data_IF_286060545354
#
_entry.id   IF_286060545354
#
_cell.length_a   1.000
_cell.length_b   1.000
_cell.length_c   1.000
_cell.angle_alpha   90.00
_cell.angle_beta   90.00
_cell.angle_gamma   90.00
#
_symmetry.space_group_name_H-M   'P 1'
#
loop_
_entity.id
_entity.type
_entity.pdbx_description
1 polymer ?
#
# COMPACT_ATOMS: atom_id res chain seq x y z
N UNK A 1 22.67 38.78 44.81
CA UNK A 1 22.36 37.80 43.98
C UNK A 1 22.38 39.03 42.12
N UNK A 2 23.20 38.08 41.42
CA UNK A 2 23.56 38.78 40.08
C UNK A 2 22.24 38.23 39.51
N UNK A 3 21.11 39.20 38.46
CA UNK A 3 20.23 39.06 37.66
C UNK A 3 20.67 38.88 36.71
N UNK A 4 21.25 37.69 36.09
CA UNK A 4 21.45 37.57 34.65
C UNK A 4 20.46 37.60 33.66
N UNK A 5 20.55 39.20 33.24
CA UNK A 5 19.10 39.57 32.18
C UNK A 5 19.39 38.73 31.35
N UNK A 6 18.26 38.09 31.32
CA UNK A 6 17.73 36.87 30.06
C UNK A 6 17.53 37.42 28.72
N UNK A 7 18.65 38.06 28.02
CA UNK A 7 18.42 38.61 26.45
C UNK A 7 17.33 37.82 25.44
N UNK A 8 17.51 36.55 25.73
CA UNK A 8 17.28 35.60 24.63
C UNK A 8 15.33 35.83 24.92
N UNK A 9 14.64 35.69 26.35
CA UNK A 9 13.45 36.00 26.15
C UNK A 9 13.02 37.31 25.62
N UNK A 10 13.59 38.10 26.13
CA UNK A 10 12.95 39.96 25.91
C UNK A 10 13.09 39.82 24.20
N UNK A 11 14.16 38.84 23.53
CA UNK A 11 14.63 39.01 21.95
C UNK A 11 13.55 38.43 21.28
N UNK A 12 12.59 36.89 21.76
CA UNK A 12 11.64 36.57 21.38
C UNK A 12 10.53 37.70 21.38
N UNK A 13 10.12 38.05 23.18
CA UNK A 13 9.00 38.87 23.13
C UNK A 13 9.13 40.04 22.58
N UNK A 14 9.99 40.61 21.86
CA UNK A 14 10.62 41.59 21.17
C UNK A 14 10.03 41.45 19.71
N UNK A 15 10.24 40.45 19.01
CA UNK A 15 10.49 39.85 17.92
C UNK A 15 8.64 39.77 18.01
N UNK A 16 7.94 39.05 18.44
CA UNK A 16 6.45 38.38 18.66
C UNK A 16 5.36 39.43 19.15
N UNK A 17 6.22 40.85 19.38
CA UNK A 17 5.61 41.99 19.65
C UNK A 17 4.52 41.81 21.13
N UNK A 18 5.24 40.99 22.11
CA UNK A 18 4.56 40.89 23.27
C UNK A 18 4.90 41.86 24.61
N UNK A 19 5.60 42.74 24.52
CA UNK A 19 5.93 43.93 25.25
C UNK A 19 5.06 44.40 25.57
N UNK A 20 4.96 44.98 26.84
CA UNK A 20 4.46 46.51 26.94
C UNK A 20 5.28 47.56 26.46
N UNK A 21 4.84 49.12 26.33
CA UNK A 21 5.00 49.86 25.54
C UNK A 21 6.51 50.52 26.87
N UNK A 22 6.60 50.33 28.39
CA UNK A 22 7.43 50.85 28.97
C UNK A 22 8.49 49.67 28.84
N UNK A 23 8.31 48.48 28.73
CA UNK A 23 9.56 47.30 28.31
C UNK A 23 10.05 47.96 27.22
N UNK A 24 9.08 47.82 25.89
CA UNK A 24 9.86 47.84 24.90
C UNK A 24 10.61 49.10 24.36
N UNK A 25 10.45 50.26 25.38
CA UNK A 25 11.21 51.35 25.10
C UNK A 25 12.53 50.95 26.25
N UNK A 26 12.45 50.73 27.16
CA UNK A 26 13.80 50.02 27.77
C UNK A 26 14.40 49.18 27.43
N UNK A 27 14.22 47.92 26.21
CA UNK A 27 14.61 47.14 25.97
C UNK A 27 15.35 47.81 24.06
N UNK A 28 14.72 48.09 23.80
CA UNK A 28 15.29 49.34 22.36
C UNK A 28 16.33 50.12 23.11
N UNK A 29 16.65 50.85 23.98
CA UNK A 29 17.61 51.85 24.48
C UNK A 29 19.16 50.48 24.86
N UNK A 30 18.47 49.71 25.16
CA UNK A 30 19.36 47.95 25.13
C UNK A 30 20.01 47.72 24.56
N UNK A 31 19.37 47.74 23.36
CA UNK A 31 19.67 47.76 21.57
C UNK A 31 20.70 48.78 21.33
N UNK A 32 20.17 49.74 21.56
CA UNK A 32 21.39 51.07 21.02
C UNK A 32 22.46 50.82 21.81
N UNK A 33 22.45 50.79 23.28
CA UNK A 33 23.63 50.84 23.77
C UNK A 33 24.80 48.92 23.78
N UNK A 34 24.30 48.13 23.21
CA UNK A 34 24.55 46.70 22.80
C UNK A 34 24.53 46.21 21.39
N UNK A 35 25.91 46.35 20.56
CA UNK A 35 25.66 45.63 19.11
C UNK A 35 25.49 44.53 18.84
N UNK A 36 26.06 43.74 20.09
CA UNK A 36 25.82 41.60 20.20
C UNK A 36 24.53 41.78 19.83
N UNK A 37 23.57 42.19 20.70
CA UNK A 37 22.56 41.97 20.89
C UNK A 37 21.56 42.51 19.74
N UNK A 38 22.02 43.55 19.25
CA UNK A 38 21.23 44.06 17.48
C UNK A 38 21.92 42.81 16.33
N UNK A 39 23.11 41.97 16.89
CA UNK A 39 23.57 41.22 15.65
C UNK A 39 22.38 39.49 16.08
N UNK A 40 22.40 39.74 17.38
CA UNK A 40 21.61 38.48 17.60
C UNK A 40 20.05 38.60 17.36
N UNK A 41 19.18 39.99 17.29
CA UNK A 41 17.80 39.98 16.72
C UNK A 41 17.92 39.98 15.51
N UNK A 42 18.84 40.32 14.91
CA UNK A 42 18.81 40.26 13.22
C UNK A 42 18.85 38.78 12.71
N UNK A 43 20.20 37.95 13.14
CA UNK A 43 20.01 36.63 12.90
C UNK A 43 18.87 36.06 13.52
N UNK A 44 18.15 35.87 14.62
CA UNK A 44 16.81 35.60 14.74
C UNK A 44 15.80 35.35 14.04
N UNK A 45 15.30 37.23 13.51
CA UNK A 45 15.00 37.37 11.92
C UNK A 45 14.88 36.52 10.98
N UNK A 46 16.25 36.89 10.62
CA UNK A 46 16.00 35.83 9.14
C UNK A 46 16.17 34.87 9.40
N UNK A 47 16.20 33.89 10.69
CA UNK A 47 15.72 32.62 10.72
C UNK A 47 14.55 32.32 11.12
N UNK A 48 13.76 32.92 11.62
CA UNK A 48 12.22 32.94 11.31
C UNK A 48 11.66 33.29 9.58
N UNK A 49 12.46 34.42 9.26
CA UNK A 49 11.86 34.49 8.10
C UNK A 49 12.43 32.93 6.89
N UNK A 50 13.77 32.63 7.24
CA UNK A 50 14.01 31.66 6.15
C UNK A 50 13.20 30.25 6.82
N UNK A 51 12.34 30.30 7.55
CA UNK A 51 11.73 28.87 8.46
C UNK A 51 10.09 29.32 8.29
N UNK A 52 10.05 30.37 7.85
CA UNK A 52 8.18 30.59 7.63
C UNK A 52 8.41 30.65 5.75
N UNK A 53 7.69 29.47 5.82
CA UNK A 53 7.29 28.38 4.41
C UNK A 53 5.98 29.06 4.26
N UNK A 54 5.78 30.58 3.97
CA UNK A 54 4.29 31.19 4.03
C UNK A 54 3.66 30.32 2.57
N UNK A 55 4.27 30.23 1.56
CA UNK A 55 4.33 29.20 0.36
C UNK A 55 3.16 28.21 0.78
N UNK A 56 4.41 27.16 1.74
CA UNK A 56 3.09 26.45 1.97
C UNK A 56 1.99 26.25 2.82
N UNK A 57 2.34 27.34 3.31
CA UNK A 57 0.72 27.82 4.77
C UNK A 57 -0.26 28.21 3.46
N UNK A 58 -0.07 29.00 2.64
CA UNK A 58 -0.70 29.37 1.47
C UNK A 58 -1.58 28.29 0.56
N UNK A 59 -0.44 27.26 0.34
CA UNK A 59 -0.86 26.20 -0.63
C UNK A 59 -2.12 25.51 0.09
N UNK A 60 -1.50 25.35 1.66
CA UNK A 60 -2.51 24.37 2.56
C UNK A 60 -3.60 25.28 2.49
N UNK A 61 -3.78 26.37 2.68
CA UNK A 61 -4.91 26.86 2.98
C UNK A 61 -6.10 27.02 1.46
N UNK A 62 -5.33 27.27 0.50
CA UNK A 62 -6.12 27.13 -0.99
C UNK A 62 -6.20 25.39 -1.08
N UNK A 63 -5.91 24.28 -0.91
CA UNK A 63 -6.41 22.90 -0.90
C UNK A 63 -7.74 22.93 0.13
N UNK A 64 -7.44 23.40 1.39
CA UNK A 64 -8.54 23.27 2.21
C UNK A 64 -9.69 23.83 2.03
N UNK A 65 -9.80 25.17 1.31
CA UNK A 65 -10.53 25.69 0.75
C UNK A 65 -11.49 24.94 -0.34
N UNK A 66 -10.79 24.50 -1.21
CA UNK A 66 -10.90 23.55 -2.51
C UNK A 66 -11.68 22.15 -1.57
N UNK A 67 -11.11 21.93 -0.99
CA UNK A 67 -12.23 20.67 -0.48
C UNK A 67 -13.54 20.78 0.15
N UNK A 68 -13.74 21.80 1.20
CA UNK A 68 -14.74 22.50 1.57
C UNK A 68 -15.75 23.01 0.92
N UNK A 69 -15.57 23.32 -0.49
CA UNK A 69 -16.53 23.24 -1.40
C UNK A 69 -16.67 21.91 -2.15
N UNK A 70 -16.33 21.46 -2.46
CA UNK A 70 -16.38 20.08 -3.07
C UNK A 70 -17.47 19.09 -1.98
N UNK A 71 -17.21 18.97 -0.92
CA UNK A 71 -17.86 18.63 0.61
C UNK A 71 -19.46 19.28 0.53
N UNK A 72 -19.73 20.78 0.60
CA UNK A 72 -20.50 21.43 0.82
C UNK A 72 -21.42 21.21 -0.43
N UNK A 73 -21.13 20.81 -1.72
CA UNK A 73 -21.92 20.49 -3.16
C UNK A 73 -21.98 19.17 -2.86
N UNK A 74 -21.56 18.42 -2.74
CA UNK A 74 -22.12 16.98 -2.24
C UNK A 74 -23.44 16.52 -1.44
N UNK A 75 -23.49 17.28 -0.39
CA UNK A 75 -24.78 17.46 0.82
C UNK A 75 -25.86 18.42 -0.08
N UNK A 76 -25.63 18.76 -1.17
CA UNK A 76 -27.00 19.89 -0.99
C UNK A 76 -27.83 19.30 -2.53
N UNK A 77 -27.55 18.09 -2.84
CA UNK A 77 -28.38 17.47 -4.34
C UNK A 77 -29.03 16.10 -3.93
N UNK A 78 -29.86 15.99 -2.70
CA UNK A 78 -31.27 14.99 -3.01
C UNK A 78 -32.27 15.64 -2.83
N UNK A 79 -33.19 16.21 -3.42
CA UNK A 79 -34.29 16.55 -3.53
C UNK A 79 -35.26 15.33 -3.69
N UNK A 80 -35.72 14.86 -2.28
CA UNK A 80 -36.39 13.83 -2.59
C UNK A 80 -37.65 13.81 -4.14
N UNK A 81 -37.03 12.80 -4.76
CA UNK A 81 -37.85 12.55 -6.17
C UNK A 81 -39.50 12.58 -5.19
N UNK A 82 -40.86 12.97 -5.84
CA UNK A 82 -41.80 12.85 -6.14
C UNK A 82 -42.16 11.95 -6.83
N UNK A 83 -42.43 10.53 -6.79
CA UNK A 83 -43.04 9.64 -7.49
C UNK A 83 -44.09 10.04 -7.94
N UNK A 84 -44.12 9.78 -9.36
CA UNK A 84 -45.59 10.02 -10.04
C UNK A 84 -45.64 8.93 -10.18
N UNK A 85 -47.09 8.62 -10.44
CA UNK A 85 -47.69 7.07 -10.62
C UNK A 85 -47.08 6.79 -11.98
N UNK A 86 -47.08 7.29 -13.18
CA UNK A 86 -46.66 6.84 -14.48
C UNK A 86 -44.91 6.28 -14.45
N UNK A 87 -43.95 6.65 -13.48
CA UNK A 87 -42.75 6.09 -13.36
C UNK A 87 -42.83 4.92 -12.76
N UNK A 88 -44.05 4.20 -11.97
CA UNK A 88 -44.74 3.14 -11.03
C UNK A 88 -44.99 2.00 -12.47
N UNK A 89 -45.67 2.69 -13.54
CA UNK A 89 -45.77 2.37 -14.28
C UNK A 89 -44.78 1.09 -15.60
N UNK A 90 -43.95 2.67 -15.80
CA UNK A 90 -42.26 1.97 -16.16
C UNK A 90 -41.98 1.16 -16.28
N UNK A 91 -41.69 0.91 -14.92
CA UNK A 91 -40.63 -0.17 -14.09
C UNK A 91 -40.91 -1.70 -14.20
N UNK A 92 -42.13 -1.78 -14.98
CA UNK A 92 -42.22 -3.41 -15.47
C UNK A 92 -41.95 -4.08 -16.63
N UNK A 93 -41.11 -2.87 -17.34
CA UNK A 93 -39.98 -3.42 -18.46
C UNK A 93 -38.57 -3.95 -17.69
N UNK A 94 -37.90 -3.28 -16.67
CA UNK A 94 -36.92 -3.49 -15.95
C UNK A 94 -37.00 -4.92 -15.65
N UNK A 95 -38.05 -5.25 -14.48
CA UNK A 95 -38.22 -6.40 -13.67
C UNK A 95 -38.26 -7.68 -14.84
N UNK A 96 -38.85 -7.27 -16.15
CA UNK A 96 -38.95 -8.40 -17.50
C UNK A 96 -37.32 -9.13 -17.16
N UNK A 97 -36.29 -7.69 -17.39
CA UNK A 97 -34.87 -7.93 -17.77
C UNK A 97 -34.23 -8.58 -16.58
N UNK A 98 -33.97 -8.22 -15.68
CA UNK A 98 -33.87 -8.05 -14.85
C UNK A 98 -34.01 -10.06 -14.41
N UNK A 99 -35.44 -10.66 -14.54
CA UNK A 99 -35.66 -12.15 -14.60
C UNK A 99 -34.42 -12.94 -15.86
N UNK A 100 -34.52 -12.40 -17.08
CA UNK A 100 -33.51 -12.45 -17.99
C UNK A 100 -32.52 -13.14 -17.97
N UNK A 101 -31.77 -12.04 -17.12
CA UNK A 101 -30.31 -12.10 -16.99
C UNK A 101 -30.46 -12.82 -15.79
N UNK A 102 -30.96 -12.88 -14.82
CA UNK A 102 -30.85 -14.18 -13.72
C UNK A 102 -31.07 -15.60 -14.18
N UNK A 103 -32.25 -15.71 -14.77
CA UNK A 103 -32.05 -16.92 -15.76
C UNK A 103 -31.34 -17.24 -16.38
N UNK A 104 -31.10 -16.45 -17.80
CA UNK A 104 -29.71 -16.40 -18.36
C UNK A 104 -28.23 -17.00 -17.85
N UNK A 105 -28.18 -16.20 -16.86
CA UNK A 105 -27.21 -16.13 -16.23
C UNK A 105 -26.75 -17.60 -15.06
N UNK A 106 -27.54 -17.72 -14.96
CA UNK A 106 -27.68 -19.20 -14.19
C UNK A 106 -27.18 -20.31 -15.11
N UNK A 107 -28.46 -20.22 -16.11
CA UNK A 107 -27.90 -20.89 -17.19
C UNK A 107 -26.70 -21.07 -17.88
N UNK A 108 -26.06 -20.14 -18.53
CA UNK A 108 -24.66 -20.23 -18.33
C UNK A 108 -23.58 -20.60 -17.47
N UNK A 109 -23.96 -20.25 -15.98
CA UNK A 109 -23.15 -20.82 -15.29
C UNK A 109 -22.81 -22.36 -14.38
N UNK A 110 -24.45 -22.89 -15.01
CA UNK A 110 -24.71 -24.34 -14.72
C UNK A 110 -23.78 -24.89 -15.84
N UNK A 111 -23.27 -24.62 -16.65
CA UNK A 111 -23.28 -25.23 -18.38
C UNK A 111 -21.66 -25.00 -18.18
N UNK A 112 -20.67 -24.21 -17.30
CA UNK A 112 -19.75 -24.22 -16.63
C UNK A 112 -19.31 -25.15 -16.04
N UNK A 113 -19.13 -26.41 -16.07
CA UNK A 113 -19.13 -27.43 -14.98
C UNK A 113 -17.10 -27.57 -15.03
N UNK A 114 -16.83 -27.45 -13.84
CA UNK A 114 -15.51 -26.95 -13.30
C UNK A 114 -14.51 -28.43 -14.51
N UNK A 115 -15.09 -29.46 -14.34
CA UNK A 115 -14.43 -30.79 -15.21
C UNK A 115 -14.05 -30.05 -16.50
N UNK A 116 -15.06 -29.25 -17.21
CA UNK A 116 -14.92 -29.14 -18.74
C UNK A 116 -13.46 -27.71 -18.90
N UNK A 117 -13.41 -26.95 -18.17
CA UNK A 117 -12.40 -26.33 -17.58
C UNK A 117 -10.87 -27.15 -17.23
N UNK A 118 -10.79 -28.30 -16.21
CA UNK A 118 -9.94 -29.10 -16.07
C UNK A 118 -9.09 -29.47 -17.05
N UNK A 119 -10.15 -30.47 -17.71
CA UNK A 119 -10.01 -30.93 -19.27
C UNK A 119 -9.48 -30.20 -20.38
N UNK A 120 -9.62 -29.26 -20.73
CA UNK A 120 -9.17 -28.17 -21.39
C UNK A 120 -7.71 -28.10 -21.67
N UNK A 121 -7.46 -27.28 -20.21
CA UNK A 121 -6.09 -26.72 -19.34
C UNK A 121 -5.28 -27.34 -18.98
N UNK A 122 -5.31 -28.76 -18.66
CA UNK A 122 -4.74 -29.92 -17.99
C UNK A 122 -3.55 -30.39 -18.93
N UNK A 123 -2.33 -30.18 -18.67
CA UNK A 123 -1.78 -31.21 -19.30
C UNK A 123 -0.83 -32.14 -18.49
N UNK A 124 -1.05 -33.06 -18.74
CA UNK A 124 -0.12 -34.34 -17.59
C UNK A 124 1.46 -33.74 -17.85
N UNK A 125 2.20 -33.86 -16.29
CA UNK A 125 3.55 -33.36 -16.61
C UNK A 125 4.21 -34.62 -17.17
N UNK A 126 4.95 -34.67 -17.92
CA UNK A 126 5.45 -35.81 -18.86
C UNK A 126 7.32 -35.50 -18.10
N UNK A 127 7.76 -36.62 -17.48
CA UNK A 127 9.04 -36.57 -16.94
C UNK A 127 9.59 -36.51 -18.20
N UNK A 128 10.82 -35.39 -18.03
CA UNK A 128 11.81 -35.53 -18.61
C UNK A 128 13.11 -37.14 -18.93
N UNK A 129 12.84 -37.37 -19.94
CA UNK A 129 13.25 -39.04 -19.64
C UNK A 129 14.97 -38.15 -19.94
N UNK A 130 15.39 -39.04 -19.12
CA UNK A 130 17.07 -39.02 -18.98
C UNK A 130 17.62 -39.62 -19.58
N UNK A 131 18.25 -39.76 -20.95
CA UNK A 131 19.24 -40.29 -21.25
C UNK A 131 20.74 -40.37 -20.89
N UNK A 132 21.15 -41.95 -20.29
CA UNK A 132 22.13 -42.04 -19.90
C UNK A 132 22.30 -41.63 -18.14
N UNK A 133 22.66 -42.47 -17.14
CA UNK A 133 23.06 -42.21 -16.09
C UNK A 133 24.04 -41.97 -15.57
N UNK A 134 25.17 -40.48 -15.84
CA UNK A 134 26.76 -40.58 -15.93
C UNK A 134 26.67 -40.51 -14.40
N UNK A 135 26.26 -40.09 -13.76
CA UNK A 135 26.36 -40.10 -11.90
C UNK A 135 26.05 -40.82 -10.99
N UNK A 136 26.12 -41.38 -9.88
CA UNK A 136 25.68 -42.17 -9.19
C UNK A 136 24.42 -41.76 -8.91
N UNK A 137 24.08 -40.28 -8.82
CA UNK A 137 23.21 -39.19 -8.29
C UNK A 137 22.02 -39.92 -9.42
N UNK A 138 22.34 -39.72 -10.53
CA UNK A 138 21.30 -39.58 -11.60
C UNK A 138 20.83 -41.24 -11.74
N UNK A 139 21.31 -42.37 -11.16
CA UNK A 139 21.01 -43.79 -11.03
C UNK A 139 20.08 -43.85 -9.41
N UNK A 140 20.58 -42.90 -8.77
CA UNK A 140 19.36 -43.13 -7.64
C UNK A 140 18.18 -42.25 -8.08
N UNK A 141 18.71 -41.28 -8.34
CA UNK A 141 17.36 -40.65 -9.60
C UNK A 141 16.12 -41.67 -10.07
N UNK A 142 16.73 -42.30 -11.07
CA UNK A 142 16.28 -43.36 -12.17
C UNK A 142 15.11 -44.26 -11.04
N UNK A 143 15.88 -44.75 -9.83
CA UNK A 143 15.33 -45.62 -8.89
C UNK A 143 14.46 -45.01 -7.91
N UNK A 144 14.21 -43.88 -7.87
CA UNK A 144 13.66 -42.83 -6.93
C UNK A 144 12.25 -42.96 -7.98
N UNK A 145 12.08 -42.61 -9.03
CA UNK A 145 11.27 -42.10 -9.89
C UNK A 145 10.27 -43.67 -10.07
N UNK A 146 10.98 -44.34 -10.68
CA UNK A 146 11.06 -46.41 -10.75
C UNK A 146 9.80 -46.62 -9.66
N UNK A 147 10.01 -45.96 -8.18
CA UNK A 147 9.37 -46.19 -7.11
C UNK A 147 8.67 -45.64 -7.29
N UNK A 148 8.64 -43.86 -7.28
CA UNK A 148 7.15 -43.07 -7.63
C UNK A 148 6.11 -43.75 -8.86
N UNK A 149 6.63 -44.39 -9.68
CA UNK A 149 5.61 -44.85 -10.32
C UNK A 149 4.87 -46.07 -10.15
N UNK A 150 5.33 -46.78 -9.81
CA UNK A 150 5.01 -47.89 -8.55
C UNK A 150 3.79 -47.60 -7.85
N UNK A 151 3.56 -46.48 -7.29
CA UNK A 151 3.36 -45.83 -5.95
C UNK A 151 3.43 -45.98 -4.82
N UNK A 152 4.83 -46.15 -4.74
CA UNK A 152 5.40 -46.13 -3.11
C UNK A 152 6.25 -45.10 -2.80
N UNK A 153 5.04 -44.00 -2.68
CA UNK A 153 5.38 -42.86 -2.28
C UNK A 153 6.14 -42.28 -1.20
N UNK A 154 6.18 -42.58 0.06
CA UNK A 154 6.56 -42.43 1.48
C UNK A 154 8.55 -42.83 1.08
N UNK A 155 8.35 -44.24 0.48
CA UNK A 155 9.73 -44.72 -0.65
C UNK A 155 10.66 -43.75 -1.62
N UNK A 156 9.66 -43.70 -2.41
CA UNK A 156 9.96 -42.62 -3.59
C UNK A 156 10.97 -40.92 -2.76
N UNK A 157 10.21 -40.73 -1.74
CA UNK A 157 10.27 -39.42 -0.64
C UNK A 157 12.02 -39.30 -0.48
N UNK A 158 11.62 -40.37 0.01
CA UNK A 158 13.01 -40.98 1.04
C UNK A 158 14.52 -40.88 -0.24
N UNK A 159 14.37 -41.57 -1.37
CA UNK A 159 15.16 -41.76 -2.65
C UNK A 159 15.56 -40.47 -3.04
N UNK A 160 14.04 -39.42 -3.41
CA UNK A 160 14.24 -37.93 -3.42
C UNK A 160 15.55 -36.93 -3.06
N UNK A 161 15.05 -37.69 -1.22
CA UNK A 161 16.23 -36.81 -0.54
C UNK A 161 17.26 -37.07 -0.90
N UNK A 162 17.84 -38.28 -1.04
CA UNK A 162 18.71 -38.69 -0.80
C UNK A 162 19.84 -38.32 -2.02
N UNK A 163 19.00 -38.12 -3.13
CA UNK A 163 19.66 -37.39 -4.54
C UNK A 163 19.70 -36.11 -3.73
N UNK A 164 18.69 -34.95 -3.63
CA UNK A 164 19.23 -33.77 -3.07
C UNK A 164 20.31 -33.76 -2.19
N UNK A 165 20.57 -34.99 -1.44
CA UNK A 165 21.71 -34.52 -0.23
C UNK A 165 23.12 -34.73 -1.38
N UNK A 166 23.21 -35.56 -2.19
CA UNK A 166 24.08 -35.72 -2.86
C UNK A 166 24.52 -34.63 -4.20
N UNK A 167 22.86 -34.09 -4.96
CA UNK A 167 23.14 -32.85 -5.62
C UNK A 167 21.62 -31.88 -5.40
N UNK A 168 21.92 -31.16 -4.89
CA UNK A 168 21.27 -30.14 -4.18
C UNK A 168 20.44 -29.17 -5.61
N UNK A 169 21.43 -29.13 -6.80
CA UNK A 169 20.90 -28.66 -7.88
C UNK A 169 19.86 -29.54 -8.96
N UNK A 170 19.91 -30.33 -8.35
CA UNK A 170 18.77 -31.33 -9.16
C UNK A 170 16.45 -31.01 -8.45
N UNK A 171 16.98 -29.47 -9.46
CA UNK A 171 15.69 -29.52 -9.52
C UNK A 171 14.44 -30.20 -9.84
N UNK A 172 14.48 -31.43 -10.73
CA UNK A 172 13.82 -32.81 -10.63
C UNK A 172 13.54 -33.22 -9.57
N UNK A 173 14.35 -33.55 -8.58
CA UNK A 173 14.25 -34.19 -7.55
C UNK A 173 13.07 -33.71 -6.23
N UNK A 174 14.30 -32.39 -6.45
CA UNK A 174 13.00 -31.10 -5.39
C UNK A 174 11.52 -31.22 -5.56
N UNK A 175 11.08 -30.87 -6.90
CA UNK A 175 9.82 -31.21 -7.35
C UNK A 175 9.31 -32.60 -7.04
N UNK A 176 9.82 -33.80 -7.67
CA UNK A 176 9.07 -35.05 -7.31
C UNK A 176 9.39 -35.06 -5.54
N UNK A 177 10.07 -34.65 -5.13
CA UNK A 177 9.94 -34.99 -3.29
C UNK A 177 8.77 -34.38 -3.23
N UNK A 178 8.69 -32.81 -3.61
CA UNK A 178 7.33 -32.14 -3.10
C UNK A 178 5.76 -32.93 -3.49
N UNK A 179 5.66 -33.56 -4.81
CA UNK A 179 4.72 -33.98 -5.43
C UNK A 179 4.31 -35.18 -4.25
N UNK A 180 5.22 -35.93 -4.19
CA UNK A 180 5.33 -37.47 -3.19
C UNK A 180 4.53 -37.15 -1.95
N UNK A 181 4.75 -35.76 -1.58
CA UNK A 181 4.03 -35.90 0.25
C UNK A 181 2.36 -35.63 -0.02
#
# INVERSE_FOLDING_TARGET
MEHTINYPEFIERYLDGEMSPEEKTWFEKEIDDNPELEGEIQLRKEVNEAIMEEDVIQLRMQLDSIHRKHQAEKIRAVKPARTTRRVLLATSSVAVLTVFILLGGRYWWGNMAPEKIFTRYYEPYEMPVYREAGTPADLLFLKAMETYQNREFDRAIELFEEVLAQDVTKMDANLMSGISK
#
